data_IF_759836431656
#
_entry.id   IF_759836431656
#
_cell.length_a   1.000
_cell.length_b   1.000
_cell.length_c   1.000
_cell.angle_alpha   90.00
_cell.angle_beta   90.00
_cell.angle_gamma   90.00
#
_symmetry.space_group_name_H-M   'P 1'
#
loop_
_entity.id
_entity.type
_entity.pdbx_description
1 polymer ?
#
# COMPACT_ATOMS: atom_id res chain seq x y z
N UNK A 1 3.63 -12.25 2.91
CA UNK A 1 2.92 -10.73 2.58
C UNK A 1 2.14 -10.01 3.37
N UNK A 2 2.13 -8.56 3.25
CA UNK A 2 1.33 -8.01 4.02
C UNK A 2 -0.58 -8.58 3.48
N UNK A 3 -1.30 -8.39 4.28
CA UNK A 3 -2.74 -8.07 4.14
C UNK A 3 -3.19 -6.71 3.70
N UNK A 4 -3.89 -6.03 2.99
CA UNK A 4 -4.70 -4.65 2.71
C UNK A 4 -4.79 -3.79 3.74
N UNK A 5 -5.23 -4.29 5.25
CA UNK A 5 -5.42 -3.49 6.15
C UNK A 5 -3.43 -3.38 6.86
N UNK A 6 -2.92 -4.42 6.78
CA UNK A 6 -1.37 -4.22 7.13
C UNK A 6 -0.81 -3.27 6.48
N UNK A 7 -1.07 -3.45 4.84
CA UNK A 7 -0.26 -2.54 3.96
C UNK A 7 -1.00 -0.89 4.66
N UNK A 8 -2.40 -0.87 4.31
CA UNK A 8 -2.87 0.92 4.81
C UNK A 8 -2.12 0.97 6.32
N UNK A 9 -2.48 -0.02 7.24
CA UNK A 9 -1.71 0.76 8.55
C UNK A 9 -0.37 0.58 8.41
N UNK A 10 0.72 0.10 7.60
CA UNK A 10 1.71 0.41 7.54
C UNK A 10 2.02 2.11 7.35
N UNK A 11 1.32 2.66 5.75
CA UNK A 11 1.01 3.89 5.73
C UNK A 11 0.78 5.18 6.52
N UNK A 12 0.04 4.57 7.25
CA UNK A 12 -0.08 5.89 9.02
C UNK A 12 0.71 5.49 9.64
N UNK A 13 1.51 4.83 9.69
CA UNK A 13 3.24 5.27 9.97
C UNK A 13 4.42 5.70 9.66
N UNK A 14 3.96 6.30 8.50
CA UNK A 14 5.07 7.01 7.73
C UNK A 14 5.32 8.25 8.19
N UNK A 15 5.96 9.01 8.20
CA UNK A 15 5.95 10.24 7.96
C UNK A 15 6.78 11.27 6.80
N UNK A 16 5.81 11.22 6.20
CA UNK A 16 6.08 11.42 4.47
C UNK A 16 5.39 13.12 4.80
N UNK A 17 6.44 13.40 3.91
CA UNK A 17 6.65 14.99 3.47
C UNK A 17 5.85 15.20 1.38
N UNK A 18 4.82 15.44 2.38
CA UNK A 18 3.41 15.53 1.75
C UNK A 18 3.06 16.67 1.28
N UNK A 19 3.19 17.20 -0.23
CA UNK A 19 2.74 18.78 -0.44
C UNK A 19 1.81 18.97 -1.22
N UNK A 20 0.29 19.33 -1.48
CA UNK A 20 -0.70 19.97 -2.38
C UNK A 20 -0.64 21.06 -2.43
N UNK A 21 -1.48 21.38 -3.80
CA UNK A 21 -2.06 22.78 -4.00
C UNK A 21 -1.20 24.00 -2.66
N UNK A 22 -0.01 24.10 -2.52
CA UNK A 22 0.90 25.03 -1.86
C UNK A 22 0.59 24.72 -0.16
N UNK A 23 0.28 23.74 0.28
CA UNK A 23 -0.04 22.98 1.86
C UNK A 23 0.69 21.44 2.17
N UNK A 24 0.84 21.68 3.29
CA UNK A 24 1.40 20.34 3.74
C UNK A 24 0.11 19.44 3.79
N UNK A 25 -0.14 18.07 3.83
CA UNK A 25 -0.89 17.28 3.97
C UNK A 25 -0.46 16.45 5.42
N UNK A 26 -0.81 16.58 6.26
CA UNK A 26 -0.77 15.70 7.38
C UNK A 26 -1.52 14.28 7.86
N UNK A 27 -2.48 14.10 6.95
CA UNK A 27 -2.90 12.45 7.12
C UNK A 27 -3.32 12.12 5.26
N UNK A 28 -1.68 11.52 4.74
CA UNK A 28 -2.26 10.91 3.46
C UNK A 28 -3.23 9.96 3.08
N UNK A 29 -3.54 8.95 4.14
CA UNK A 29 -4.21 7.68 3.79
C UNK A 29 -5.75 8.27 3.93
N UNK A 30 -6.06 9.14 4.52
CA UNK A 30 -7.39 9.59 4.59
C UNK A 30 -8.08 11.03 3.92
N UNK A 31 -6.83 11.48 3.04
CA UNK A 31 -6.92 12.24 2.08
C UNK A 31 -8.06 11.92 1.01
N UNK A 32 -9.45 12.56 0.69
CA UNK A 32 -10.05 12.18 -0.32
C UNK A 32 -9.47 12.53 -1.91
N UNK A 33 -8.25 13.13 -1.99
CA UNK A 33 -7.84 12.84 -3.83
C UNK A 33 -6.17 12.16 -3.40
N UNK A 34 -6.14 11.30 -2.13
CA UNK A 34 -4.87 10.48 -2.18
C UNK A 34 -5.80 8.85 -2.04
N UNK A 35 -6.66 8.92 -1.62
CA UNK A 35 -7.40 7.67 -1.27
C UNK A 35 -7.59 6.36 -2.09
N UNK A 36 -8.23 7.17 -3.44
CA UNK A 36 -8.46 6.29 -4.37
C UNK A 36 -7.38 5.27 -5.03
N UNK A 37 -6.37 6.49 -5.03
CA UNK A 37 -4.83 5.72 -5.83
C UNK A 37 -4.57 4.78 -4.91
N UNK A 38 -4.30 4.95 -3.33
CA UNK A 38 -3.84 4.38 -2.35
C UNK A 38 -4.86 3.08 -2.43
N UNK A 39 -6.01 2.90 -2.10
CA UNK A 39 -6.90 2.06 -2.21
C UNK A 39 -6.86 0.59 -4.10
N UNK A 40 -6.45 1.82 -4.72
CA UNK A 40 -5.68 0.82 -6.09
C UNK A 40 -4.20 -0.05 -5.78
N UNK A 41 -3.59 0.40 -5.05
CA UNK A 41 -2.71 -0.72 -4.62
C UNK A 41 -3.08 -1.33 -3.43
N UNK A 42 -3.62 -0.68 -2.87
CA UNK A 42 -4.15 -1.91 -1.71
C UNK A 42 -4.79 -3.25 -2.06
N UNK A 43 -5.78 -3.19 -3.23
CA UNK A 43 -6.40 -4.36 -3.69
C UNK A 43 -5.47 -5.19 -4.24
N UNK A 44 -4.16 -4.56 -4.42
CA UNK A 44 -3.07 -5.94 -5.02
C UNK A 44 -2.71 -6.84 -3.86
N UNK A 45 -2.75 -6.05 -2.81
CA UNK A 45 -2.30 -7.17 -1.52
C UNK A 45 -3.80 -7.96 -1.30
N UNK A 46 -4.84 -7.24 -1.53
CA UNK A 46 -6.04 -8.41 -1.16
C UNK A 46 -6.01 -9.08 -2.18
N UNK A 47 -5.35 -9.36 -3.49
CA UNK A 47 -5.61 -9.94 -4.76
C UNK A 47 -4.73 -10.65 -4.65
N UNK A 48 -3.83 -11.07 -3.78
CA UNK A 48 -2.40 -11.69 -3.54
C UNK A 48 -2.48 -13.08 -2.93
N UNK A 49 -3.42 -14.40 -3.64
CA UNK A 49 -3.87 -15.16 -3.22
C UNK A 49 -3.44 -15.82 -4.68
N UNK A 50 -3.08 -17.25 -4.20
CA UNK A 50 -3.07 -17.99 -5.21
C UNK A 50 -1.50 -17.58 -6.29
N UNK A 51 -1.42 -18.42 -7.23
CA UNK A 51 -0.70 -18.35 -8.24
C UNK A 51 -0.20 -17.42 -9.37
N UNK A 52 -1.59 -16.80 -9.61
CA UNK A 52 -1.69 -15.81 -10.61
C UNK A 52 -0.90 -14.56 -10.04
N UNK A 53 -1.11 -14.06 -9.11
CA UNK A 53 -0.81 -12.45 -8.24
C UNK A 53 0.66 -12.83 -7.59
N UNK A 54 0.67 -14.06 -7.22
CA UNK A 54 2.22 -14.37 -6.38
C UNK A 54 3.45 -15.41 -7.03
N UNK A 55 4.75 -15.34 -6.63
CA UNK A 55 5.19 -16.15 -7.31
C UNK A 55 6.07 -16.44 -6.02
N UNK A 56 7.13 -17.83 -6.35
CA UNK A 56 8.04 -18.24 -5.39
C UNK A 56 9.48 -17.78 -5.45
N UNK A 57 10.68 -17.00 -5.17
CA UNK A 57 11.46 -16.02 -5.02
C UNK A 57 12.58 -17.00 -5.22
N UNK A 58 12.95 -17.25 -6.29
CA UNK A 58 14.24 -18.10 -6.34
C UNK A 58 15.89 -17.55 -5.54
N UNK A 59 15.61 -16.54 -4.78
CA UNK A 59 16.47 -16.08 -4.41
C UNK A 59 16.46 -16.29 -2.50
N UNK A 60 14.92 -16.57 -2.35
CA UNK A 60 15.00 -16.46 -0.93
C UNK A 60 14.09 -18.10 -0.34
N UNK A 61 13.49 -19.01 -1.59
CA UNK A 61 12.59 -19.86 -1.45
C UNK A 61 11.07 -18.99 -1.12
N UNK A 62 10.86 -18.17 -0.62
CA UNK A 62 9.59 -17.67 -0.13
C UNK A 62 8.81 -17.33 -1.45
N UNK A 63 7.64 -16.95 -0.64
CA UNK A 63 6.59 -16.78 -1.82
C UNK A 63 6.50 -15.26 -1.57
N UNK A 64 6.51 -14.44 -2.87
CA UNK A 64 6.69 -13.14 -2.77
C UNK A 64 5.48 -12.44 -3.54
#
# INVERSE_FOLDING_TARGET
MKTKEEYIASLRKLKLEVYMFGERVNNVVDHPIIRPSMNAVAATYELAHGDVMTATSHLTGKRI
#
